data_IF_878744266696
#
_entry.id   IF_878744266696
#
_cell.length_a   1.000
_cell.length_b   1.000
_cell.length_c   1.000
_cell.angle_alpha   90.00
_cell.angle_beta   90.00
_cell.angle_gamma   90.00
#
_symmetry.space_group_name_H-M   'P 1'
#
loop_
_entity.id
_entity.type
_entity.pdbx_description
1 polymer ?
#
# COMPACT_ATOMS: atom_id res chain seq x y z
N UNK A 1 -7.41 -26.83 41.74
CA UNK A 1 -7.49 -25.03 41.33
C UNK A 1 -7.25 -25.14 40.18
N UNK A 2 -8.40 -25.06 39.36
CA UNK A 2 -8.23 -24.75 38.08
C UNK A 2 -8.08 -22.89 37.98
N UNK A 3 -6.61 -22.42 37.35
CA UNK A 3 -6.55 -20.97 37.23
C UNK A 3 -6.73 -20.84 36.11
N UNK A 4 -8.06 -19.99 35.92
CA UNK A 4 -8.42 -19.69 34.95
C UNK A 4 -7.58 -17.94 34.81
N UNK A 5 -6.90 -18.26 34.06
CA UNK A 5 -6.06 -16.74 33.46
C UNK A 5 -7.05 -16.14 32.73
N UNK A 6 -7.79 -15.09 33.37
CA UNK A 6 -8.55 -13.92 32.52
C UNK A 6 -7.59 -13.37 31.76
N UNK A 7 -7.46 -13.45 29.85
CA UNK A 7 -6.57 -12.54 29.33
C UNK A 7 -8.01 -11.67 28.92
N UNK A 8 -7.84 -10.05 30.34
CA UNK A 8 -8.14 -8.77 29.41
C UNK A 8 -7.60 -8.51 28.24
N UNK A 9 -7.84 -9.00 26.79
CA UNK A 9 -8.13 -7.79 25.81
C UNK A 9 -8.39 -7.08 25.70
N UNK A 10 -7.36 -6.07 25.96
CA UNK A 10 -7.26 -4.88 25.93
C UNK A 10 -7.92 -4.09 24.36
N UNK A 11 -9.28 -4.10 24.52
CA UNK A 11 -9.89 -3.71 23.13
C UNK A 11 -9.20 -2.11 23.24
N UNK A 12 -8.41 -2.10 22.17
CA UNK A 12 -7.52 -1.02 21.41
C UNK A 12 -8.95 -0.37 20.69
N UNK A 13 -9.51 0.36 21.37
CA UNK A 13 -10.51 1.34 20.71
C UNK A 13 -10.32 2.53 20.68
N UNK A 14 -10.84 2.78 18.98
CA UNK A 14 -10.39 4.55 18.40
C UNK A 14 -11.65 5.37 18.96
N UNK A 15 -11.28 6.60 19.11
CA UNK A 15 -11.90 7.42 19.67
C UNK A 15 -13.33 7.88 19.09
N UNK A 16 -14.75 7.22 19.50
CA UNK A 16 -15.77 8.27 18.35
C UNK A 16 -16.10 9.63 19.01
N UNK A 17 -15.96 10.42 17.90
CA UNK A 17 -16.76 12.07 18.03
C UNK A 17 -17.63 12.27 17.72
N UNK A 18 -18.29 12.84 19.04
CA UNK A 18 -19.24 12.89 19.25
C UNK A 18 -20.47 13.54 17.72
N UNK A 19 -22.19 13.57 17.83
CA UNK A 19 -22.79 14.07 16.70
C UNK A 19 -22.42 15.21 16.40
N UNK A 20 -22.09 16.35 17.17
CA UNK A 20 -21.57 17.62 17.18
C UNK A 20 -20.38 17.90 16.38
N UNK A 21 -19.72 16.22 15.83
CA UNK A 21 -18.37 16.99 14.36
C UNK A 21 -18.71 16.31 13.61
N UNK A 22 -20.42 15.90 13.08
CA UNK A 22 -20.55 15.41 11.93
C UNK A 22 -21.85 16.20 11.25
N UNK A 23 -21.81 16.49 9.95
CA UNK A 23 -22.60 16.92 9.39
C UNK A 23 -23.81 15.85 8.54
N UNK A 24 -24.79 15.37 8.88
CA UNK A 24 -25.78 15.11 7.81
C UNK A 24 -26.53 15.20 6.95
N UNK A 25 -25.77 14.21 5.81
CA UNK A 25 -26.37 14.73 4.11
C UNK A 25 -27.41 13.65 4.36
N UNK A 26 -28.89 14.04 4.10
CA UNK A 26 -29.97 13.38 4.02
C UNK A 26 -29.75 12.74 2.85
N UNK A 27 -30.88 11.40 2.54
CA UNK A 27 -31.57 11.12 1.36
C UNK A 27 -31.48 12.13 0.25
N UNK A 28 -32.16 12.82 -0.05
CA UNK A 28 -32.26 14.42 -0.91
C UNK A 28 -30.85 14.45 -0.85
N UNK A 29 -30.36 15.03 -0.62
CA UNK A 29 -29.10 15.62 -0.63
C UNK A 29 -28.62 16.70 0.46
N UNK A 30 -29.87 17.10 0.91
CA UNK A 30 -29.57 18.50 1.93
C UNK A 30 -29.28 18.39 3.29
N UNK A 31 -28.39 19.17 3.68
CA UNK A 31 -27.57 19.50 4.91
C UNK A 31 -28.13 19.59 5.87
N UNK A 32 -28.31 18.99 7.15
CA UNK A 32 -29.24 19.18 8.58
C UNK A 32 -28.37 19.40 9.35
N UNK A 33 -29.46 20.35 10.62
CA UNK A 33 -28.61 20.75 11.53
C UNK A 33 -28.28 21.96 11.52
N UNK A 34 -28.77 23.11 10.35
CA UNK A 34 -28.29 24.47 10.23
C UNK A 34 -27.15 24.57 9.87
N UNK A 35 -26.16 23.00 9.35
CA UNK A 35 -25.19 23.23 8.80
C UNK A 35 -25.02 23.25 7.23
N UNK A 36 -23.95 24.17 6.79
CA UNK A 36 -23.51 24.26 5.28
C UNK A 36 -22.04 23.73 5.21
N UNK A 37 -21.67 23.98 3.77
CA UNK A 37 -20.73 23.19 3.21
C UNK A 37 -19.57 24.08 3.78
N UNK A 38 -19.31 24.91 4.47
CA UNK A 38 -18.85 25.85 5.21
C UNK A 38 -18.04 25.05 6.77
N UNK A 39 -18.96 24.60 7.32
CA UNK A 39 -18.87 23.60 8.18
C UNK A 39 -17.57 22.40 8.13
N UNK A 40 -17.87 22.20 7.28
CA UNK A 40 -16.75 21.02 6.98
C UNK A 40 -15.29 21.00 6.47
N UNK A 41 -15.11 19.99 7.07
CA UNK A 41 -13.33 20.09 7.53
C UNK A 41 -12.29 19.76 6.58
N UNK A 42 -11.48 20.60 6.33
CA UNK A 42 -10.20 20.12 5.02
C UNK A 42 -8.73 20.04 5.58
N UNK A 43 -8.19 19.21 5.06
CA UNK A 43 -6.99 18.92 5.90
C UNK A 43 -5.48 18.81 4.66
N UNK A 44 -4.71 19.72 5.09
CA UNK A 44 -3.58 20.19 4.25
C UNK A 44 -2.74 19.15 4.30
N UNK A 45 -2.61 18.63 2.95
CA UNK A 45 -1.47 17.39 2.54
C UNK A 45 -0.41 17.82 2.04
N UNK A 46 0.98 17.84 3.36
CA UNK A 46 2.43 18.09 2.72
C UNK A 46 2.36 17.24 1.38
N UNK A 47 2.93 17.91 0.65
CA UNK A 47 3.97 17.24 -0.69
C UNK A 47 2.61 16.73 -1.97
N UNK A 48 1.64 17.16 -1.50
CA UNK A 48 0.91 17.31 -2.87
C UNK A 48 0.77 18.76 -3.41
N UNK A 49 1.40 18.50 -4.78
CA UNK A 49 1.37 20.04 -5.30
C UNK A 49 0.47 20.61 -6.07
N UNK A 50 -0.74 20.03 -6.27
CA UNK A 50 -1.78 20.49 -6.99
C UNK A 50 -2.85 20.31 -5.39
N UNK A 51 -3.59 21.39 -5.50
CA UNK A 51 -4.87 21.59 -4.46
C UNK A 51 -5.40 20.78 -5.06
N UNK A 52 -5.49 19.22 -4.14
CA UNK A 52 -6.71 18.27 -4.40
C UNK A 52 -7.94 18.85 -4.70
N UNK A 53 -8.36 18.56 -5.13
CA UNK A 53 -9.57 19.26 -5.42
C UNK A 53 -10.18 18.78 -3.55
N UNK A 54 -11.00 19.68 -3.22
CA UNK A 54 -11.47 19.98 -1.96
C UNK A 54 -12.37 18.55 -1.78
N UNK A 55 -11.67 17.80 -0.69
CA UNK A 55 -12.46 16.38 -0.42
C UNK A 55 -12.50 16.50 0.76
N UNK A 56 -14.06 15.77 1.51
CA UNK A 56 -14.13 15.87 2.98
C UNK A 56 -14.09 14.35 3.38
N UNK A 57 -14.25 14.48 4.30
CA UNK A 57 -13.80 12.76 5.14
C UNK A 57 -15.49 12.40 4.98
N UNK A 58 -15.72 11.58 4.69
CA UNK A 58 -17.16 11.21 4.68
C UNK A 58 -17.39 9.77 5.59
N UNK A 59 -18.25 9.83 6.36
CA UNK A 59 -18.98 8.45 6.87
C UNK A 59 -19.94 8.04 6.52
N UNK A 60 -20.12 6.64 6.42
CA UNK A 60 -21.68 5.50 6.03
C UNK A 60 -21.61 4.81 6.44
N UNK A 61 -22.88 4.90 7.14
CA UNK A 61 -23.60 3.47 7.86
C UNK A 61 -24.40 2.93 6.80
N UNK A 62 -24.07 1.18 6.45
CA UNK A 62 -25.09 0.39 5.70
C UNK A 62 -25.38 -0.51 6.67
N UNK A 63 -26.97 -1.02 6.44
CA UNK A 63 -27.89 -1.97 7.22
C UNK A 63 -28.50 -2.83 5.50
N UNK A 64 -27.71 -3.87 5.82
CA UNK A 64 -27.88 -5.10 5.14
C UNK A 64 -28.66 -6.73 5.47
N UNK A 65 -28.87 -7.68 4.60
CA UNK A 65 -28.93 -9.02 5.23
C UNK A 65 -28.05 -9.91 5.98
N UNK A 66 -26.30 -8.82 5.62
CA UNK A 66 -25.20 -9.61 6.60
C UNK A 66 -25.34 -8.66 7.89
N UNK A 67 -25.85 -7.61 7.77
CA UNK A 67 -26.37 -6.61 9.26
C UNK A 67 -25.64 -5.29 8.91
N UNK A 68 -24.85 -4.83 10.04
CA UNK A 68 -24.27 -3.38 10.12
C UNK A 68 -22.93 -3.75 9.48
N UNK A 69 -22.27 -2.51 8.46
CA UNK A 69 -21.26 -2.11 8.06
C UNK A 69 -21.70 -0.35 7.79
N UNK A 70 -20.13 -0.54 7.97
CA UNK A 70 -19.49 1.22 8.60
C UNK A 70 -18.34 1.35 7.57
N UNK A 71 -18.31 2.38 7.04
CA UNK A 71 -16.84 2.84 6.19
C UNK A 71 -16.47 4.19 6.04
N UNK A 72 -15.66 4.97 6.15
CA UNK A 72 -15.29 5.85 6.18
C UNK A 72 -14.78 5.76 4.32
N UNK A 73 -14.69 7.19 4.02
CA UNK A 73 -14.98 7.33 2.11
C UNK A 73 -14.38 9.22 1.67
N UNK A 74 -14.45 9.42 0.67
CA UNK A 74 -14.42 11.03 0.79
C UNK A 74 -15.68 11.38 -0.18
N UNK A 75 -15.96 12.59 0.69
CA UNK A 75 -16.68 13.35 -0.58
C UNK A 75 -16.33 14.44 -1.11
N UNK A 76 -17.26 14.75 -1.93
CA UNK A 76 -16.45 15.99 -2.94
C UNK A 76 -18.34 16.77 -3.14
N UNK A 77 -17.96 18.03 -4.24
CA UNK A 77 -19.06 19.01 -3.67
C UNK A 77 -19.41 18.72 -5.47
N UNK A 78 -20.80 18.31 -5.71
CA UNK A 78 -21.32 18.74 -7.04
C UNK A 78 -21.69 19.71 -7.44
N UNK A 79 -22.90 20.15 -8.05
CA UNK A 79 -23.11 21.27 -8.89
C UNK A 79 -24.36 21.68 -7.77
N UNK A 80 -25.45 20.84 -7.44
CA UNK A 80 -26.48 21.26 -6.17
C UNK A 80 -25.99 19.85 -4.97
N UNK A 81 -25.38 19.76 -4.58
CA UNK A 81 -25.06 18.68 -3.36
C UNK A 81 -23.78 18.14 -3.10
N UNK A 82 -23.78 17.14 -2.62
CA UNK A 82 -22.28 16.99 -1.84
C UNK A 82 -22.72 15.19 -2.10
N UNK A 83 -21.71 14.28 -3.01
CA UNK A 83 -21.67 13.15 -2.99
C UNK A 83 -20.39 12.75 -2.48
N UNK A 84 -20.23 11.44 -2.20
CA UNK A 84 -19.10 10.25 -1.15
C UNK A 84 -18.74 9.03 -2.22
N UNK A 85 -17.90 8.65 -2.19
CA UNK A 85 -17.79 7.75 -2.77
C UNK A 85 -17.15 6.59 -1.56
N UNK A 86 -17.63 5.19 -1.51
CA UNK A 86 -17.26 4.87 -0.15
C UNK A 86 -16.71 3.25 -1.06
N UNK A 87 -16.08 2.30 0.05
CA UNK A 87 -15.75 1.14 -0.25
C UNK A 87 -16.97 0.14 0.48
N UNK A 88 -17.82 -0.57 -0.35
CA UNK A 88 -18.75 -1.84 0.21
C UNK A 88 -18.23 -2.70 0.81
N UNK A 89 -18.91 -3.20 1.15
CA UNK A 89 -18.71 -5.11 1.85
C UNK A 89 -18.32 -5.50 0.75
N UNK A 90 -17.95 -5.53 -0.34
CA UNK A 90 -17.88 -6.33 -1.37
C UNK A 90 -16.74 -5.56 -1.92
N UNK A 91 -16.35 -4.65 -1.59
CA UNK A 91 -14.90 -4.36 -2.09
C UNK A 91 -15.08 -3.57 -3.60
N UNK A 92 -16.12 -2.92 -3.54
CA UNK A 92 -16.56 -2.27 -4.63
C UNK A 92 -16.79 -0.66 -4.43
N UNK A 93 -16.46 0.01 -5.53
CA UNK A 93 -16.95 1.48 -5.84
C UNK A 93 -17.91 1.72 -5.18
N UNK A 94 -18.87 2.31 -4.17
CA UNK A 94 -20.13 2.99 -4.23
C UNK A 94 -20.26 4.42 -4.27
N UNK A 95 -20.47 4.90 -5.22
CA UNK A 95 -21.10 6.62 -4.94
C UNK A 95 -22.57 7.14 -4.54
N UNK A 96 -22.55 7.75 -3.81
CA UNK A 96 -23.82 8.36 -3.08
C UNK A 96 -24.23 9.55 -2.91
N UNK A 97 -25.12 10.00 -3.06
CA UNK A 97 -25.35 11.31 -3.09
C UNK A 97 -26.19 11.95 -1.93
N UNK A 98 -26.22 11.15 -1.13
CA UNK A 98 -27.31 11.67 0.21
C UNK A 98 -27.20 10.22 0.93
N UNK A 99 -27.71 10.48 2.70
CA UNK A 99 -27.76 9.44 3.48
C UNK A 99 -26.35 8.97 4.09
N UNK A 100 -25.39 10.23 4.29
CA UNK A 100 -24.14 9.95 4.88
C UNK A 100 -23.66 10.85 5.55
N UNK A 101 -22.66 11.40 6.31
CA UNK A 101 -22.05 11.93 7.22
C UNK A 101 -20.66 12.65 6.80
N UNK A 102 -20.85 13.83 7.34
CA UNK A 102 -19.33 14.32 6.84
C UNK A 102 -18.82 14.76 7.97
N UNK A 103 -17.42 15.09 8.00
CA UNK A 103 -16.94 16.00 9.51
C UNK A 103 -16.36 17.30 8.97
N UNK A 104 -17.27 17.66 9.96
CA UNK A 104 -17.01 19.13 10.05
C UNK A 104 -17.01 19.20 11.17
N UNK A 105 -16.40 20.95 11.78
CA UNK A 105 -16.57 21.34 12.99
C UNK A 105 -17.77 21.17 13.87
N UNK A 106 -17.42 21.49 15.27
CA UNK A 106 -18.16 21.26 16.40
C UNK A 106 -19.36 22.51 16.29
N UNK A 107 -20.43 21.97 16.31
CA UNK A 107 -21.97 23.03 16.24
C UNK A 107 -22.06 23.15 17.52
N UNK A 108 -21.54 23.02 18.55
CA UNK A 108 -21.53 23.67 20.10
C UNK A 108 -20.40 23.61 20.64
N UNK A 109 -19.48 24.69 20.22
CA UNK A 109 -18.60 25.12 20.53
C UNK A 109 -17.45 24.05 21.25
N UNK A 110 -16.89 22.76 20.05
CA UNK A 110 -16.74 21.67 20.59
C UNK A 110 -14.83 22.37 21.14
N UNK A 111 -13.43 21.89 21.57
CA UNK A 111 -12.48 22.30 21.42
C UNK A 111 -11.52 21.39 20.54
N UNK A 112 -12.12 20.17 20.25
CA UNK A 112 -11.72 19.23 19.65
C UNK A 112 -11.34 19.65 18.14
N UNK A 113 -9.91 19.18 17.84
CA UNK A 113 -9.49 19.32 16.52
C UNK A 113 -8.89 18.11 16.38
N UNK A 114 -8.58 18.03 14.86
CA UNK A 114 -8.06 16.78 14.20
C UNK A 114 -6.77 17.23 13.19
N UNK A 115 -5.46 16.33 13.23
CA UNK A 115 -4.88 16.16 12.37
C UNK A 115 -4.64 14.82 11.34
N UNK A 116 -3.36 14.57 10.81
CA UNK A 116 -3.56 13.37 10.14
C UNK A 116 -1.68 13.18 10.85
N UNK A 117 -1.97 11.73 10.76
CA UNK A 117 -0.37 11.23 11.47
C UNK A 117 -0.61 10.02 10.54
N UNK A 118 1.21 9.90 10.66
CA UNK A 118 1.90 8.40 9.61
C UNK A 118 0.80 7.66 10.74
N UNK A 119 0.49 6.19 9.82
CA UNK A 119 0.30 5.10 10.55
C UNK A 119 0.84 4.17 11.24
N UNK A 120 2.38 4.89 11.05
CA UNK A 120 3.43 3.35 11.54
C UNK A 120 4.10 4.42 12.85
N UNK A 121 3.75 6.14 12.99
CA UNK A 121 4.08 6.68 14.13
C UNK A 121 2.45 7.31 15.15
N UNK A 122 1.62 6.52 14.64
CA UNK A 122 0.36 6.88 15.57
C UNK A 122 0.11 5.96 16.41
N UNK A 123 -0.92 6.45 17.43
CA UNK A 123 -1.09 5.39 18.91
C UNK A 123 -3.14 5.53 18.09
N UNK A 124 -2.94 3.89 18.92
CA UNK A 124 -4.23 3.87 18.13
C UNK A 124 -5.63 4.40 18.76
N UNK A 125 -4.75 4.77 20.29
CA UNK A 125 -5.97 5.18 21.18
C UNK A 125 -6.31 6.54 21.20
N UNK A 126 -5.57 7.52 20.82
CA UNK A 126 -5.60 8.85 19.86
C UNK A 126 -6.57 8.96 18.45
N UNK A 127 -6.16 7.62 17.63
CA UNK A 127 -6.85 7.56 16.43
C UNK A 127 -9.12 8.12 16.63
N UNK A 128 -9.19 8.72 15.49
CA UNK A 128 -10.49 8.43 15.50
C UNK A 128 -10.98 7.87 14.27
N UNK A 129 -11.98 6.98 15.29
CA UNK A 129 -12.60 5.89 14.26
C UNK A 129 -14.09 5.79 14.90
N UNK A 130 -14.64 4.35 14.46
CA UNK A 130 -15.85 3.96 14.99
C UNK A 130 -15.63 2.27 14.93
N UNK A 131 -16.24 1.67 15.89
CA UNK A 131 -15.88 0.06 16.16
C UNK A 131 -14.59 0.09 16.12
N UNK A 132 -13.79 -0.33 14.84
CA UNK A 132 -12.49 -0.98 14.69
C UNK A 132 -12.13 -0.46 13.59
N UNK A 133 -12.60 0.43 12.79
CA UNK A 133 -12.52 1.33 11.66
C UNK A 133 -12.15 2.61 12.25
N UNK A 134 -10.45 2.92 11.61
CA UNK A 134 -9.71 4.32 12.10
C UNK A 134 -10.59 5.35 10.67
N UNK A 135 -10.33 6.38 10.80
CA UNK A 135 -10.29 6.91 9.24
C UNK A 135 -8.88 7.51 8.52
N UNK A 136 -9.31 7.18 7.57
CA UNK A 136 -7.56 7.01 6.51
C UNK A 136 -7.25 7.80 5.53
N UNK A 137 -6.66 8.42 5.47
CA UNK A 137 -6.07 9.31 4.53
C UNK A 137 -5.08 8.82 3.50
N UNK A 138 -4.81 8.41 2.23
CA UNK A 138 -4.23 7.56 1.47
C UNK A 138 -3.92 8.57 0.66
N UNK A 139 -2.22 8.29 0.22
CA UNK A 139 -1.52 9.20 -0.71
C UNK A 139 -0.85 8.56 -1.56
N UNK A 140 -0.78 8.75 -2.70
CA UNK A 140 -0.32 7.97 -3.58
C UNK A 140 1.01 8.99 -4.68
N UNK A 141 2.06 8.84 -4.21
CA UNK A 141 3.26 10.07 -4.89
C UNK A 141 3.56 10.19 -6.10
N UNK A 142 3.09 8.51 -6.71
CA UNK A 142 3.60 9.07 -8.19
C UNK A 142 2.50 9.07 -8.90
N UNK A 143 0.57 9.44 -8.17
CA UNK A 143 -0.01 9.89 -9.48
C UNK A 143 0.27 11.24 -8.35
N UNK A 144 0.90 12.10 -7.12
CA UNK A 144 0.43 13.32 -6.40
C UNK A 144 -1.21 13.53 -6.43
N UNK A 145 -2.09 12.04 -5.49
CA UNK A 145 -2.99 12.60 -5.51
C UNK A 145 -3.22 11.65 -3.92
N UNK A 146 -4.19 12.08 -3.35
CA UNK A 146 -4.72 11.49 -1.53
C UNK A 146 -6.11 11.16 -1.98
N UNK A 147 -6.68 10.43 -0.87
CA UNK A 147 -7.99 10.60 -0.97
C UNK A 147 -8.32 9.61 0.24
N UNK A 148 -9.24 9.73 0.89
CA UNK A 148 -10.30 9.44 2.38
C UNK A 148 -10.67 8.20 2.44
N UNK A 149 -10.29 7.31 3.37
CA UNK A 149 -11.12 5.43 3.35
C UNK A 149 -11.09 5.03 4.77
N UNK A 150 -11.04 4.02 5.08
CA UNK A 150 -11.13 3.19 5.95
C UNK A 150 -9.49 2.34 6.27
N UNK A 151 -9.12 2.57 7.87
CA UNK A 151 -7.88 2.37 8.12
C UNK A 151 -8.39 0.80 9.42
N UNK A 152 -7.57 -0.18 9.44
CA UNK A 152 -7.80 -0.92 10.60
C UNK A 152 -6.42 -0.57 11.21
N UNK A 153 -5.59 -0.38 12.18
CA UNK A 153 -4.44 -0.43 12.71
C UNK A 153 -4.14 -1.59 13.45
N UNK A 154 -5.20 -2.55 13.96
CA UNK A 154 -5.05 -3.83 14.67
C UNK A 154 -4.88 -4.59 13.53
N UNK A 155 -4.88 -4.69 12.36
CA UNK A 155 -4.99 -5.82 11.07
C UNK A 155 -3.75 -4.87 10.24
N UNK A 156 -3.29 -3.80 10.42
CA UNK A 156 -2.27 -2.91 10.09
C UNK A 156 -2.59 -2.98 8.56
N UNK A 157 -3.68 -2.60 8.48
CA UNK A 157 -4.16 -1.89 6.67
C UNK A 157 -5.10 -0.78 6.60
N UNK A 158 -4.92 -0.16 5.19
CA UNK A 158 -6.13 1.23 4.98
C UNK A 158 -6.96 0.57 4.04
N UNK A 159 -7.70 1.18 3.36
CA UNK A 159 -8.52 0.71 2.26
C UNK A 159 -9.91 2.04 1.73
N UNK A 160 -10.04 2.11 0.22
CA UNK A 160 -10.54 3.14 -0.11
C UNK A 160 -10.67 3.28 -1.47
N UNK A 161 -11.12 3.97 -1.85
CA UNK A 161 -11.66 4.50 -3.39
C UNK A 161 -10.91 5.65 -4.19
N UNK A 162 -9.85 5.46 -5.18
CA UNK A 162 -8.97 6.66 -5.36
C UNK A 162 -9.93 7.17 -6.33
N UNK A 163 -8.84 8.27 -6.72
CA UNK A 163 -9.66 9.18 -7.81
C UNK A 163 -10.23 8.75 -9.42
N UNK A 164 -9.80 7.55 -9.86
CA UNK A 164 -10.13 6.63 -10.82
C UNK A 164 -11.19 5.73 -10.61
N UNK A 165 -11.87 5.79 -9.42
CA UNK A 165 -13.17 5.25 -8.85
C UNK A 165 -12.45 3.52 -8.75
N UNK A 166 -11.35 3.58 -9.00
CA UNK A 166 -10.71 1.74 -8.43
C UNK A 166 -10.63 1.84 -6.80
N UNK A 167 -11.31 0.35 -6.31
CA UNK A 167 -10.85 -0.10 -5.26
C UNK A 167 -9.16 -0.07 -4.89
N UNK A 168 -8.86 0.53 -3.60
CA UNK A 168 -7.56 0.11 -3.27
C UNK A 168 -7.18 0.17 -1.84
N UNK A 169 -6.30 -1.26 -1.62
CA UNK A 169 -5.96 -1.51 -0.39
C UNK A 169 -4.44 -1.99 -0.15
N UNK A 170 -3.93 -1.02 0.97
CA UNK A 170 -2.40 -1.07 1.52
C UNK A 170 -2.42 -1.80 2.80
N UNK A 171 -1.85 -2.78 2.90
CA UNK A 171 -1.40 -3.69 3.62
C UNK A 171 0.04 -3.65 4.50
N UNK A 172 0.24 -3.47 5.76
CA UNK A 172 1.69 -3.70 5.92
C UNK A 172 2.66 -5.06 5.88
N UNK A 173 1.11 -6.17 5.78
CA UNK A 173 1.95 -7.36 5.35
C UNK A 173 2.58 -7.48 3.50
N UNK A 174 1.58 -6.84 2.96
CA UNK A 174 2.14 -6.79 1.89
C UNK A 174 3.14 -5.90 1.08
N UNK A 175 3.15 -4.61 2.21
CA UNK A 175 4.21 -3.66 1.63
C UNK A 175 4.07 -2.59 3.19
N UNK A 176 5.46 -3.08 3.87
CA UNK A 176 5.39 -2.27 4.96
C UNK A 176 5.70 -1.07 4.99
N UNK A 177 6.57 -0.39 3.78
CA UNK A 177 7.01 0.24 3.48
C UNK A 177 6.14 1.45 3.02
N UNK A 178 5.08 0.98 2.20
CA UNK A 178 4.29 2.01 1.58
C UNK A 178 3.01 2.19 2.70
N UNK A 179 2.79 1.09 3.59
CA UNK A 179 1.79 1.23 4.34
C UNK A 179 1.97 2.85 5.66
N UNK A 180 3.66 2.42 6.04
CA UNK A 180 4.11 3.45 6.49
C UNK A 180 4.33 4.80 6.67
N UNK A 181 4.55 4.93 5.15
CA UNK A 181 4.94 6.69 4.59
C UNK A 181 3.50 7.12 3.85
N UNK A 182 2.62 5.92 3.34
CA UNK A 182 1.73 6.42 2.65
C UNK A 182 0.32 6.48 3.05
N UNK A 183 0.24 5.92 3.82
CA UNK A 183 -0.75 6.09 5.07
C UNK A 183 -1.13 6.78 6.56
N UNK A 184 -2.12 7.49 6.72
CA UNK A 184 -2.17 8.49 7.77
C UNK A 184 -3.60 8.41 8.31
N UNK A 185 -3.38 8.23 9.28
CA UNK A 185 -5.17 7.91 10.37
C UNK A 185 -4.72 9.35 10.94
N UNK A 186 -6.44 9.69 10.98
CA UNK A 186 -7.17 10.88 11.75
C UNK A 186 -6.77 10.59 13.21
N UNK A 187 -5.99 11.87 14.07
CA UNK A 187 -6.27 11.83 15.52
C UNK A 187 -6.58 13.30 15.76
N UNK A 188 -7.45 13.34 17.13
CA UNK A 188 -7.29 14.40 17.98
C UNK A 188 -6.35 15.12 18.56
N UNK A 189 -5.96 16.57 18.51
CA UNK A 189 -5.06 17.20 18.26
C UNK A 189 -5.89 18.37 19.39
N UNK A 190 -4.70 19.49 19.57
CA UNK A 190 -4.76 20.65 20.00
C UNK A 190 -5.49 21.73 18.87
N UNK A 191 -6.62 22.54 19.19
CA UNK A 191 -7.24 23.33 18.17
C UNK A 191 -5.68 24.58 17.56
N UNK A 192 -5.10 24.84 18.13
CA UNK A 192 -3.86 25.82 17.85
C UNK A 192 -2.70 24.94 16.96
N UNK A 193 -3.03 23.73 16.75
CA UNK A 193 -2.01 22.75 16.02
C UNK A 193 -1.92 23.16 14.36
N UNK A 194 -1.12 23.58 13.96
CA UNK A 194 -0.92 24.54 12.39
C UNK A 194 -0.83 23.37 11.61
N UNK A 195 -1.49 21.86 11.42
CA UNK A 195 -1.78 21.21 11.18
C UNK A 195 -3.11 20.62 11.60
N UNK A 196 -3.87 21.16 12.28
CA UNK A 196 -5.20 20.76 12.69
C UNK A 196 -5.97 21.24 11.25
N UNK A 197 -7.25 20.56 11.26
CA UNK A 197 -8.47 20.36 10.09
C UNK A 197 -8.89 21.54 10.16
N UNK A 198 -9.04 22.38 8.85
CA UNK A 198 -9.69 23.97 8.42
C UNK A 198 -11.00 23.78 7.68
N UNK A 199 -11.93 24.38 8.64
CA UNK A 199 -13.46 25.22 8.16
C UNK A 199 -12.77 26.28 7.39
N UNK A 200 -13.19 26.02 5.95
CA UNK A 200 -12.86 27.65 4.97
C UNK A 200 -14.16 28.13 4.61
N UNK A 201 -14.21 29.68 4.61
CA UNK A 201 -15.26 30.12 4.25
C UNK A 201 -15.24 30.30 2.37
N UNK A 202 -16.23 29.34 1.86
CA UNK A 202 -16.02 29.49 0.50
C UNK A 202 -17.29 30.53 -0.76
N UNK A 203 -16.56 31.22 -1.91
CA UNK A 203 -17.34 31.88 -3.02
C UNK A 203 -17.08 30.03 -3.72
N UNK A 204 -18.63 29.76 -4.98
CA UNK A 204 -18.26 29.14 -5.72
C UNK A 204 -17.52 29.14 -6.76
N UNK A 205 -16.00 29.00 -7.00
CA UNK A 205 -15.87 28.94 -8.23
C UNK A 205 -15.82 27.78 -9.20
N UNK A 206 -17.28 27.94 -9.94
CA UNK A 206 -17.25 27.59 -11.03
C UNK A 206 -16.08 26.82 -11.56
N UNK A 207 -15.98 25.67 -11.52
CA UNK A 207 -15.11 24.79 -12.43
C UNK A 207 -14.85 24.93 -13.55
N UNK A 208 -14.07 26.07 -14.99
CA UNK A 208 -14.35 25.90 -16.44
C UNK A 208 -14.33 24.21 -16.93
N UNK A 209 -15.07 24.30 -17.47
CA UNK A 209 -14.87 22.79 -18.34
C UNK A 209 -13.48 22.22 -19.10
N UNK A 210 -13.41 23.34 -19.35
CA UNK A 210 -11.87 23.57 -20.29
C UNK A 210 -10.53 23.11 -19.75
N UNK A 211 -10.71 22.88 -17.75
CA UNK A 211 -9.27 22.35 -17.28
C UNK A 211 -9.65 20.90 -17.31
N UNK A 212 -10.82 20.29 -17.03
CA UNK A 212 -11.32 18.85 -17.18
C UNK A 212 -10.73 18.12 -18.38
N UNK A 213 -11.08 19.04 -19.81
CA UNK A 213 -10.56 18.90 -21.13
C UNK A 213 -9.31 18.44 -21.22
N UNK A 214 -8.36 19.47 -20.64
CA UNK A 214 -6.76 20.02 -20.77
C UNK A 214 -5.97 18.74 -19.60
N UNK A 215 -6.82 18.38 -18.69
CA UNK A 215 -6.39 16.98 -18.06
C UNK A 215 -6.27 15.88 -18.51
N UNK A 216 -7.61 15.47 -18.27
CA UNK A 216 -7.86 14.24 -19.77
C UNK A 216 -7.05 14.33 -20.78
N UNK A 217 -6.49 15.11 -21.79
CA UNK A 217 -5.50 14.73 -22.69
C UNK A 217 -4.24 14.75 -22.29
N UNK A 218 -3.51 15.24 -20.97
CA UNK A 218 -2.08 15.49 -21.19
C UNK A 218 -2.41 14.06 -20.33
N UNK A 219 -3.54 13.36 -19.29
CA UNK A 219 -3.35 12.30 -18.98
C UNK A 219 -3.49 10.88 -19.97
N UNK A 220 -3.78 11.32 -21.16
CA UNK A 220 -3.80 10.20 -22.45
C UNK A 220 -2.80 9.83 -22.62
N UNK A 221 -2.21 11.10 -22.89
CA UNK A 221 -0.97 11.21 -23.53
C UNK A 221 0.02 10.47 -22.72
N UNK A 222 0.25 10.54 -21.13
CA UNK A 222 1.37 10.10 -20.61
C UNK A 222 1.14 8.44 -20.50
N UNK A 223 0.05 8.21 -20.28
CA UNK A 223 -0.71 6.54 -20.35
C UNK A 223 0.01 6.28 -21.37
N UNK A 224 -0.12 7.00 -22.50
CA UNK A 224 0.23 6.17 -23.72
C UNK A 224 2.19 5.82 -23.78
N UNK A 225 2.45 7.18 -23.19
CA UNK A 225 3.75 6.86 -23.14
C UNK A 225 4.39 5.85 -22.33
N UNK A 226 3.80 5.88 -21.11
CA UNK A 226 3.78 4.76 -20.14
C UNK A 226 3.66 3.11 -20.77
N UNK A 227 2.57 3.31 -21.37
CA UNK A 227 2.39 1.88 -21.77
C UNK A 227 3.23 1.40 -23.04
N UNK A 228 4.00 2.57 -23.88
CA UNK A 228 4.86 2.31 -24.34
C UNK A 228 5.98 1.66 -24.08
N UNK A 229 6.64 2.29 -22.68
CA UNK A 229 7.77 2.07 -22.05
C UNK A 229 7.63 0.70 -21.23
N UNK A 230 6.33 0.32 -21.10
CA UNK A 230 6.15 -0.88 -20.27
C UNK A 230 6.13 -2.25 -21.29
N UNK A 231 5.72 -1.73 -22.39
CA UNK A 231 6.20 -2.89 -24.00
C UNK A 231 7.27 -2.65 -24.54
N UNK A 232 8.03 -1.76 -24.28
CA UNK A 232 9.87 -1.55 -24.90
C UNK A 232 10.59 -2.39 -23.92
N UNK A 233 10.18 -2.54 -22.34
CA UNK A 233 10.77 -3.49 -21.59
C UNK A 233 10.14 -4.89 -21.56
N UNK A 234 8.96 -4.85 -21.90
CA UNK A 234 8.94 -6.58 -21.89
C UNK A 234 9.61 -6.92 -23.28
N UNK A 235 9.90 -6.30 -24.25
CA UNK A 235 10.49 -6.67 -25.28
C UNK A 235 11.94 -7.11 -25.05
N UNK A 236 12.57 -6.15 -23.90
CA UNK A 236 14.04 -6.40 -23.78
C UNK A 236 14.01 -7.31 -22.79
N UNK A 237 13.26 -7.22 -21.79
CA UNK A 237 13.06 -9.19 -21.39
C UNK A 237 12.94 -10.12 -22.20
N UNK A 238 12.01 -10.07 -23.20
CA UNK A 238 11.46 -11.67 -24.15
C UNK A 238 12.97 -11.72 -24.84
N UNK A 239 13.91 -10.34 -25.57
CA UNK A 239 15.43 -10.88 -25.74
C UNK A 239 16.34 -11.28 -25.00
N UNK A 240 16.39 -10.79 -23.68
CA UNK A 240 17.24 -11.35 -22.61
C UNK A 240 16.53 -13.02 -22.49
N UNK A 241 15.66 -13.09 -22.12
CA UNK A 241 15.65 -14.69 -22.22
C UNK A 241 15.78 -15.31 -23.50
N UNK A 242 15.94 -14.97 -24.71
CA UNK A 242 15.94 -15.75 -25.74
C UNK A 242 17.48 -15.94 -25.59
N UNK A 243 18.66 -15.04 -25.59
CA UNK A 243 19.59 -15.19 -25.83
C UNK A 243 19.71 -15.96 -24.28
N UNK A 244 19.14 -15.97 -23.40
CA UNK A 244 19.69 -17.02 -22.24
C UNK A 244 19.37 -18.41 -22.35
N UNK A 245 18.18 -18.91 -23.57
CA UNK A 245 17.91 -19.92 -23.78
C UNK A 245 19.08 -20.52 -24.68
N UNK A 246 19.24 -19.37 -25.71
CA UNK A 246 20.05 -20.04 -26.61
C UNK A 246 21.53 -20.03 -26.05
N UNK A 247 22.25 -19.44 -25.39
CA UNK A 247 23.15 -19.62 -24.41
C UNK A 247 23.57 -20.87 -23.58
N UNK A 248 21.78 -21.50 -23.26
CA UNK A 248 21.56 -22.67 -22.47
C UNK A 248 21.84 -24.28 -23.61
N UNK A 249 21.06 -23.77 -24.54
CA UNK A 249 21.54 -24.68 -25.68
C UNK A 249 22.75 -24.70 -25.93
N UNK A 250 23.29 -24.01 -26.23
CA UNK A 250 24.97 -24.12 -27.06
C UNK A 250 26.25 -25.02 -25.69
N UNK A 251 25.51 -24.62 -24.21
CA UNK A 251 26.04 -25.26 -23.38
C UNK A 251 25.85 -26.77 -23.17
N UNK A 252 24.45 -27.26 -23.53
CA UNK A 252 23.96 -28.37 -23.47
C UNK A 252 24.83 -28.89 -25.13
N UNK A 253 25.08 -27.87 -25.91
CA UNK A 253 25.75 -28.93 -26.94
C UNK A 253 27.11 -29.24 -27.20
N UNK A 254 28.12 -28.27 -26.18
CA UNK A 254 29.49 -28.15 -25.80
C UNK A 254 29.49 -29.22 -25.06
N UNK A 255 28.74 -29.59 -24.23
CA UNK A 255 28.52 -30.84 -22.93
C UNK A 255 28.49 -31.96 -23.46
N UNK A 256 27.76 -32.31 -24.74
CA UNK A 256 27.14 -33.33 -25.70
C UNK A 256 28.95 -33.49 -25.85
N UNK A 257 29.48 -32.78 -26.63
CA UNK A 257 30.58 -33.25 -27.50
C UNK A 257 31.49 -33.83 -26.49
N UNK A 258 31.63 -32.65 -25.10
CA UNK A 258 32.78 -33.24 -23.97
C UNK A 258 32.12 -34.86 -23.96
N UNK A 259 31.17 -35.19 -23.25
CA UNK A 259 30.94 -36.31 -23.00
C UNK A 259 31.00 -37.50 -24.49
N UNK A 260 31.11 -36.96 -25.47
CA UNK A 260 31.39 -37.96 -26.39
C UNK A 260 33.38 -38.17 -26.57
N UNK A 261 33.62 -37.15 -26.62
CA UNK A 261 35.26 -36.96 -26.53
C UNK A 261 35.65 -37.92 -25.28
N UNK A 262 35.30 -37.81 -24.23
CA UNK A 262 35.41 -37.96 -22.73
C UNK A 262 34.73 -39.50 -22.44
N UNK A 263 34.29 -39.97 -22.99
CA UNK A 263 33.16 -41.58 -22.80
C UNK A 263 33.64 -42.04 -21.33
N UNK A 264 32.85 -41.41 -20.60
CA UNK A 264 33.04 -42.57 -18.96
C UNK A 264 33.79 -43.81 -19.08
N UNK A 265 35.08 -43.92 -19.22
CA UNK A 265 35.18 -45.59 -18.60
C UNK A 265 34.84 -46.01 -17.76
N UNK A 266 34.20 -46.94 -18.09
CA UNK A 266 33.63 -47.82 -17.26
C UNK A 266 34.37 -48.20 -15.81
N UNK A 267 34.53 -48.99 -14.55
CA UNK A 267 35.50 -48.75 -13.82
C UNK A 267 36.81 -50.06 -13.99
N UNK A 268 37.89 -49.38 -12.87
CA UNK A 268 38.84 -50.63 -13.39
C UNK A 268 40.36 -49.96 -13.98
N UNK A 269 40.93 -49.27 -13.82
CA UNK A 269 42.36 -49.12 -13.59
C UNK A 269 43.63 -48.13 -12.96
N UNK A 270 44.33 -48.57 -12.27
CA UNK A 270 44.98 -47.31 -11.34
C UNK A 270 45.46 -46.83 -12.04
N UNK A 271 45.44 -45.02 -11.61
CA UNK A 271 45.99 -43.38 -12.41
C UNK A 271 47.85 -44.15 -11.93
N UNK A 272 48.25 -43.92 -13.21
CA UNK A 272 50.05 -43.83 -12.65
C UNK A 272 49.85 -42.46 -12.63
N UNK A 273 50.44 -41.76 -11.45
CA UNK A 273 50.48 -40.74 -11.13
C UNK A 273 51.66 -39.82 -11.88
N UNK A 274 52.04 -39.48 -12.79
CA UNK A 274 52.70 -38.71 -13.74
C UNK A 274 52.39 -37.97 -14.95
N UNK A 275 50.94 -36.51 -14.93
CA UNK A 275 51.28 -35.23 -15.62
C UNK A 275 50.75 -34.17 -14.67
N UNK A 276 51.52 -33.27 -14.82
CA UNK A 276 51.72 -32.23 -14.13
C UNK A 276 49.97 -31.42 -14.65
N UNK A 277 49.28 -30.42 -13.96
CA UNK A 277 48.45 -30.07 -14.58
C UNK A 277 48.79 -28.40 -14.74
N UNK A 278 47.97 -28.12 -16.13
CA UNK A 278 48.37 -26.72 -16.45
C UNK A 278 47.31 -25.82 -15.80
N UNK A 279 48.34 -25.44 -15.24
CA UNK A 279 47.43 -24.26 -14.51
C UNK A 279 46.34 -23.43 -14.83
N UNK A 280 46.15 -23.11 -16.08
CA UNK A 280 45.36 -22.31 -16.67
C UNK A 280 44.00 -22.21 -16.78
N UNK A 281 43.26 -23.80 -15.97
CA UNK A 281 42.03 -24.46 -16.29
C UNK A 281 41.15 -24.26 -15.44
N UNK A 282 42.26 -24.27 -13.92
CA UNK A 282 41.17 -24.15 -13.01
C UNK A 282 40.74 -23.22 -12.20
N UNK A 283 41.32 -22.00 -13.02
CA UNK A 283 41.02 -20.18 -12.68
C UNK A 283 39.08 -20.48 -13.16
N UNK A 284 39.04 -21.38 -14.18
CA UNK A 284 37.90 -20.86 -14.95
C UNK A 284 36.72 -21.78 -14.12
N UNK A 285 36.83 -23.21 -13.54
CA UNK A 285 35.90 -23.96 -12.50
C UNK A 285 35.57 -23.42 -11.51
N UNK A 286 36.57 -22.61 -10.94
CA UNK A 286 36.11 -21.81 -9.21
C UNK A 286 35.19 -20.41 -9.78
N UNK A 287 34.88 -20.20 -10.92
CA UNK A 287 33.37 -19.24 -11.93
C UNK A 287 32.64 -20.11 -11.28
N UNK A 288 32.73 -21.31 -11.64
CA UNK A 288 31.32 -22.14 -11.95
C UNK A 288 30.39 -22.22 -10.71
N UNK A 289 31.08 -22.15 -9.38
CA UNK A 289 30.62 -22.36 -8.21
C UNK A 289 30.06 -20.88 -7.48
N UNK A 290 30.37 -19.93 -7.82
CA UNK A 290 29.89 -18.93 -7.21
C UNK A 290 29.03 -17.72 -8.26
N UNK A 291 28.05 -18.41 -9.15
CA UNK A 291 27.25 -17.81 -10.22
C UNK A 291 25.88 -18.73 -9.76
N UNK A 292 25.85 -19.69 -8.70
CA UNK A 292 24.73 -20.28 -8.12
C UNK A 292 24.14 -19.32 -6.81
N UNK A 293 24.45 -18.72 -6.44
CA UNK A 293 23.77 -17.22 -5.34
C UNK A 293 23.30 -16.10 -5.86
N UNK A 294 23.23 -15.73 -6.95
CA UNK A 294 22.42 -14.45 -7.05
C UNK A 294 20.64 -14.54 -6.84
N UNK A 295 20.38 -14.05 -5.66
CA UNK A 295 19.33 -13.57 -5.48
C UNK A 295 17.72 -13.49 -6.86
N UNK A 296 17.26 -14.26 -7.02
CA UNK A 296 16.10 -14.52 -7.57
C UNK A 296 14.71 -13.25 -6.48
N UNK A 297 14.34 -12.06 -6.64
CA UNK A 297 13.44 -11.79 -6.89
C UNK A 297 12.24 -12.89 -6.90
N UNK A 298 11.40 -13.47 -6.20
CA UNK A 298 10.37 -14.42 -6.05
C UNK A 298 8.86 -13.80 -7.15
N UNK A 299 9.07 -13.52 -7.98
CA UNK A 299 7.29 -13.27 -8.89
C UNK A 299 6.88 -14.79 -8.35
N UNK A 300 6.17 -14.58 -7.34
CA UNK A 300 4.91 -15.59 -6.72
C UNK A 300 4.08 -15.59 -7.87
N UNK A 301 3.41 -16.15 -8.85
CA UNK A 301 2.47 -16.62 -9.71
C UNK A 301 1.93 -17.84 -9.06
N UNK A 302 0.95 -17.67 -8.01
CA UNK A 302 -0.22 -18.38 -7.70
C UNK A 302 -0.46 -19.72 -8.58
N UNK A 303 -0.79 -20.49 -9.07
CA UNK A 303 -1.57 -21.61 -9.72
C UNK A 303 -1.19 -22.65 -8.52
N UNK A 304 -2.61 -22.58 -8.09
CA UNK A 304 -2.47 -24.20 -6.89
C UNK A 304 -3.14 -25.15 -7.86
N UNK A 305 -2.09 -26.22 -7.35
CA UNK A 305 -2.24 -27.92 -7.21
C UNK A 305 -1.48 -28.61 -6.19
N UNK A 306 -2.31 -29.29 -4.96
CA UNK A 306 -2.26 -29.89 -4.62
C UNK A 306 -0.98 -31.59 -4.97
N UNK A 307 -0.13 -31.89 -3.87
CA UNK A 307 0.20 -32.92 -3.43
C UNK A 307 1.09 -33.28 -2.47
N UNK A 308 1.00 -33.53 -1.32
CA UNK A 308 1.53 -34.38 -0.39
C UNK A 308 3.27 -34.85 -0.16
N UNK A 309 3.66 -34.58 0.75
CA UNK A 309 4.32 -35.56 1.97
C UNK A 309 5.91 -34.95 1.78
N UNK A 310 6.75 -34.69 2.50
CA UNK A 310 7.70 -35.21 3.62
C UNK A 310 8.80 -35.07 3.26
N UNK A 311 9.65 -34.41 4.44
CA UNK A 311 9.12 -34.59 6.04
C UNK A 311 10.65 -33.98 6.72
N UNK A 312 10.64 -33.73 7.67
CA UNK A 312 11.42 -32.98 8.67
C UNK A 312 13.18 -32.84 8.67
N UNK A 313 13.88 -32.46 9.11
CA UNK A 313 14.86 -31.83 9.87
C UNK A 313 14.94 -30.19 10.47
N UNK A 314 14.70 -30.11 11.89
CA UNK A 314 14.61 -28.88 12.54
C UNK A 314 16.19 -28.92 12.66
N UNK A 315 16.93 -27.26 12.90
CA UNK A 315 17.66 -26.69 13.66
C UNK A 315 17.61 -25.23 13.40
N UNK A 316 17.43 -25.21 14.84
CA UNK A 316 17.93 -23.71 15.28
C UNK A 316 18.40 -23.74 16.64
N UNK A 317 19.42 -22.64 17.07
CA UNK A 317 19.69 -21.43 16.83
C UNK A 317 21.35 -21.05 16.96
N UNK A 318 21.20 -19.49 16.75
CA UNK A 318 22.49 -18.73 17.28
C UNK A 318 23.96 -18.49 16.84
N UNK A 319 23.72 -17.32 16.21
CA UNK A 319 24.86 -16.31 16.40
C UNK A 319 24.60 -14.83 16.10
N UNK A 320 24.60 -14.49 16.97
CA UNK A 320 24.79 -12.94 17.56
C UNK A 320 25.93 -11.91 16.35
N UNK A 321 25.97 -11.01 15.57
CA UNK A 321 26.63 -9.94 15.45
C UNK A 321 26.61 -8.93 15.45
N UNK A 322 26.27 -7.77 16.54
CA UNK A 322 26.40 -6.35 16.64
C UNK A 322 27.81 -5.42 16.14
N UNK A 323 27.45 -5.06 15.31
CA UNK A 323 29.18 -3.73 15.05
C UNK A 323 28.02 -2.49 15.43
N UNK A 324 28.49 -1.88 15.98
CA UNK A 324 28.71 -0.28 16.57
C UNK A 324 30.19 0.20 15.93
N UNK A 325 29.68 1.40 14.97
CA UNK A 325 31.10 1.76 14.70
C UNK A 325 30.81 3.39 14.80
N UNK A 326 31.71 3.84 15.87
CA UNK A 326 32.14 4.96 15.98
C UNK A 326 33.32 5.74 16.71
N UNK A 327 33.89 6.55 15.26
CA UNK A 327 35.21 7.04 15.56
C UNK A 327 36.30 6.54 16.15
N UNK A 328 37.55 6.89 15.76
CA UNK A 328 38.77 7.54 16.58
C UNK A 328 39.75 7.59 15.55
N UNK A 329 40.81 8.36 15.10
CA UNK A 329 41.34 9.18 15.07
C UNK A 329 43.05 9.19 15.14
N UNK A 330 44.02 9.83 14.51
CA UNK A 330 45.14 10.25 14.60
C UNK A 330 45.94 9.89 13.47
N UNK A 331 46.81 10.77 12.19
CA UNK A 331 47.51 12.10 12.02
C UNK A 331 46.91 13.18 11.60
#
# INVERSE_FOLDING_TARGET
MLLVTFFIFAMCDAIWVGEEYWTTVSNDGSLLGGRTIKDFLTFRIAHVTKPTRREYIAFWVMYDELGHYETFGHAYLVQNGVCARFVDRYYKAKTICGGFRILSKSNRNGNLAFKFVQAGQANIHDTIGYRSRQVAKIVSWTRNEAWYGSASMREAFAEGIDQENAYVKISYVDDPFFYQQNVYVLVSCDPNDPEAGKSEDYVFYRTPKEEHQLIYNQQSQYNQQYQQLLHHRQQQIKRKLQNLENEEERLRYEQQQYEQKYPTANEQQPFSMDDEPDERLFERLHLFCSCMSASFPAVIFGKANDWRNCGTKRLQPILKLSMSMTSCLLE
#
